data_IF_416344030121
#
_entry.id   IF_416344030121
#
_cell.length_a   1.000
_cell.length_b   1.000
_cell.length_c   1.000
_cell.angle_alpha   90.00
_cell.angle_beta   90.00
_cell.angle_gamma   90.00
#
_symmetry.space_group_name_H-M   'P 1'
#
loop_
_entity.id
_entity.type
_entity.pdbx_description
1 polymer ?
#
# COMPACT_ATOMS: atom_id res chain seq x y z
N UNK A 1 41.92 -23.37 23.50
CA UNK A 1 40.39 -23.00 24.03
C UNK A 1 40.63 -23.48 25.30
N UNK A 2 40.59 -22.63 26.78
CA UNK A 2 41.12 -23.28 28.02
C UNK A 2 40.07 -24.53 28.02
N UNK A 3 40.33 -25.82 28.96
CA UNK A 3 39.49 -27.07 29.02
C UNK A 3 38.32 -26.46 30.17
N UNK A 4 38.94 -25.21 30.93
CA UNK A 4 37.80 -24.35 31.92
C UNK A 4 36.68 -24.56 31.39
N UNK A 5 36.56 -23.32 30.51
CA UNK A 5 35.51 -22.65 29.50
C UNK A 5 34.88 -23.81 29.05
N UNK A 6 35.18 -24.89 28.64
CA UNK A 6 34.27 -25.91 28.02
C UNK A 6 33.65 -26.50 29.32
N UNK A 7 33.99 -26.61 30.48
CA UNK A 7 33.25 -27.35 31.69
C UNK A 7 32.40 -26.47 32.05
N UNK A 8 32.63 -24.89 31.93
CA UNK A 8 31.49 -23.68 32.23
C UNK A 8 30.27 -23.99 31.84
N UNK A 9 30.79 -23.89 30.56
CA UNK A 9 29.97 -23.67 29.38
C UNK A 9 28.25 -25.06 29.34
N UNK A 10 29.34 -26.03 29.33
CA UNK A 10 28.52 -27.45 29.43
C UNK A 10 27.39 -27.02 31.17
N UNK A 11 28.14 -26.73 32.13
CA UNK A 11 27.38 -26.37 33.06
C UNK A 11 26.21 -25.52 33.43
N UNK A 12 26.56 -24.67 32.79
CA UNK A 12 25.51 -23.70 32.10
C UNK A 12 24.38 -24.12 31.45
N UNK A 13 24.59 -24.54 30.51
CA UNK A 13 23.70 -25.25 29.35
C UNK A 13 23.04 -26.44 29.94
N UNK A 14 23.22 -26.94 31.36
CA UNK A 14 22.26 -28.13 31.88
C UNK A 14 21.46 -27.67 32.65
N UNK A 15 22.07 -25.78 33.47
CA UNK A 15 21.06 -25.82 34.17
C UNK A 15 20.24 -24.84 33.64
N UNK A 16 20.28 -24.57 32.91
CA UNK A 16 19.24 -23.59 31.70
C UNK A 16 18.01 -24.74 31.83
N UNK A 17 18.18 -25.81 30.73
CA UNK A 17 17.57 -27.18 30.47
C UNK A 17 16.83 -27.80 31.94
N UNK A 18 17.65 -27.74 32.82
CA UNK A 18 16.61 -28.44 33.78
C UNK A 18 16.03 -27.54 34.58
N UNK A 19 16.09 -26.18 34.15
CA UNK A 19 15.20 -24.96 34.76
C UNK A 19 13.87 -24.98 33.69
N UNK A 20 14.39 -25.19 32.72
CA UNK A 20 13.24 -25.03 31.32
C UNK A 20 12.23 -26.19 31.67
N UNK A 21 13.02 -27.42 32.18
CA UNK A 21 12.07 -29.02 32.08
C UNK A 21 11.12 -28.74 33.15
N UNK A 22 11.77 -28.28 34.38
CA UNK A 22 10.99 -27.78 35.81
C UNK A 22 9.77 -26.45 35.74
N UNK A 23 10.46 -25.63 34.53
CA UNK A 23 9.53 -24.78 34.37
C UNK A 23 8.12 -25.33 33.39
N UNK A 24 8.23 -26.39 32.81
CA UNK A 24 6.99 -27.04 31.67
C UNK A 24 6.32 -27.78 32.74
N UNK A 25 7.00 -28.07 34.32
CA UNK A 25 5.91 -29.28 34.81
C UNK A 25 5.17 -28.48 35.98
N UNK A 26 5.71 -27.10 35.83
CA UNK A 26 5.32 -26.30 37.09
C UNK A 26 3.93 -25.43 36.25
N UNK A 27 3.98 -25.31 35.06
CA UNK A 27 3.00 -24.99 34.13
C UNK A 27 1.86 -26.09 33.81
N UNK A 28 1.70 -27.59 34.30
CA UNK A 28 0.74 -28.91 33.58
C UNK A 28 -0.36 -28.52 34.91
N UNK A 29 -0.64 -27.91 35.46
CA UNK A 29 -1.58 -27.90 36.72
C UNK A 29 -2.47 -26.33 37.04
N UNK A 30 -3.45 -26.43 36.02
CA UNK A 30 -4.56 -25.80 36.62
C UNK A 30 -5.76 -25.69 35.36
N UNK A 31 -6.22 -27.29 35.34
CA UNK A 31 -7.61 -27.20 34.53
C UNK A 31 -8.47 -26.75 35.90
N UNK A 32 -9.70 -25.92 35.11
CA UNK A 32 -11.21 -26.18 35.39
C UNK A 32 -11.71 -25.73 36.53
N UNK A 33 -11.83 -24.56 36.77
CA UNK A 33 -12.82 -24.21 37.99
C UNK A 33 -13.80 -22.81 37.42
N UNK A 34 -14.91 -22.73 37.16
CA UNK A 34 -15.69 -21.47 37.10
C UNK A 34 -15.65 -21.11 36.15
N UNK A 35 -16.02 -20.89 34.56
CA UNK A 35 -15.92 -19.50 33.94
C UNK A 35 -16.79 -18.73 34.72
N UNK A 36 -16.80 -17.15 34.82
CA UNK A 36 -17.80 -16.30 35.20
C UNK A 36 -18.82 -16.17 33.86
N UNK A 37 -20.34 -15.78 34.61
CA UNK A 37 -21.11 -15.28 33.56
C UNK A 37 -20.67 -15.05 32.05
N UNK A 38 -20.89 -15.67 31.13
CA UNK A 38 -20.48 -14.86 29.47
C UNK A 38 -21.13 -13.95 29.93
N UNK A 39 -20.31 -12.66 29.48
CA UNK A 39 -20.83 -11.66 29.49
C UNK A 39 -21.61 -11.25 28.13
N UNK A 40 -22.89 -11.00 27.96
CA UNK A 40 -23.67 -10.58 26.90
C UNK A 40 -22.93 -9.64 26.16
N UNK A 41 -22.56 -9.88 25.07
CA UNK A 41 -22.05 -9.20 23.74
C UNK A 41 -22.82 -8.43 23.48
N UNK A 42 -22.73 -7.30 24.42
CA UNK A 42 -23.91 -6.11 23.86
C UNK A 42 -23.15 -5.92 22.12
N UNK A 43 -23.46 -5.61 21.66
CA UNK A 43 -22.83 -5.15 20.24
C UNK A 43 -22.12 -4.23 20.07
N UNK A 44 -20.77 -3.56 20.48
CA UNK A 44 -20.61 -2.52 20.53
C UNK A 44 -21.09 -2.10 19.20
N UNK A 45 -21.32 -0.63 19.18
CA UNK A 45 -22.05 0.05 17.85
C UNK A 45 -20.69 0.14 16.90
N UNK A 46 -20.48 -0.34 16.43
CA UNK A 46 -19.08 -0.12 15.16
C UNK A 46 -19.27 1.09 14.55
N UNK A 47 -18.50 1.54 15.58
CA UNK A 47 -18.28 3.31 15.17
C UNK A 47 -17.41 3.40 13.88
N UNK A 48 -18.04 3.69 12.89
CA UNK A 48 -17.08 3.96 11.80
C UNK A 48 -16.06 4.34 12.06
N UNK A 49 -14.75 3.89 11.44
CA UNK A 49 -13.37 4.32 11.85
C UNK A 49 -13.69 6.00 11.45
N UNK A 50 -13.23 6.63 12.23
CA UNK A 50 -13.38 8.30 11.85
C UNK A 50 -12.51 8.49 10.71
N UNK A 51 -12.96 8.92 9.48
CA UNK A 51 -12.29 8.97 8.10
C UNK A 51 -10.87 9.97 8.48
N UNK A 52 -9.90 9.08 8.67
CA UNK A 52 -8.71 9.91 8.70
C UNK A 52 -8.53 11.55 7.46
N UNK A 53 -8.69 12.55 8.02
CA UNK A 53 -8.70 13.66 6.88
C UNK A 53 -8.01 13.38 6.17
N UNK A 54 -8.27 13.50 4.93
CA UNK A 54 -7.65 13.36 3.53
C UNK A 54 -6.51 14.54 3.95
N UNK A 55 -4.71 14.21 3.00
CA UNK A 55 -4.25 15.59 3.14
C UNK A 55 -4.16 15.80 1.95
N UNK A 56 -4.63 17.45 1.31
CA UNK A 56 -4.60 17.77 0.27
C UNK A 56 -3.18 18.29 -0.29
N UNK A 57 -2.86 17.23 -1.60
CA UNK A 57 -1.73 17.74 -1.94
C UNK A 57 -1.59 18.54 -3.31
N UNK A 58 -0.96 19.39 -3.91
CA UNK A 58 -0.78 20.05 -5.23
C UNK A 58 0.44 19.02 -5.83
N UNK A 59 0.09 18.50 -7.08
CA UNK A 59 1.07 17.87 -8.17
C UNK A 59 1.34 18.96 -9.42
N UNK A 60 2.58 18.51 -9.93
CA UNK A 60 2.36 19.59 -10.87
C UNK A 60 2.69 18.86 -12.51
N UNK A 61 2.18 19.41 -13.34
CA UNK A 61 2.35 17.99 -14.67
C UNK A 61 2.40 18.71 -15.61
N UNK A 62 2.88 18.69 -16.91
CA UNK A 62 2.77 19.66 -18.15
C UNK A 62 1.66 19.45 -18.71
N UNK A 63 1.62 20.39 -19.08
CA UNK A 63 0.07 20.89 -20.20
C UNK A 63 0.74 20.74 -21.87
N UNK A 64 -0.79 19.84 -22.67
CA UNK A 64 0.13 20.26 -24.00
C UNK A 64 0.13 22.07 -24.45
N UNK A 65 -0.84 22.82 -23.66
CA UNK A 65 -1.00 24.01 -24.22
C UNK A 65 0.23 25.02 -24.14
N UNK A 66 1.05 25.14 -23.40
CA UNK A 66 2.39 25.68 -23.17
C UNK A 66 3.41 25.50 -22.47
N UNK A 67 3.39 24.09 -22.95
CA UNK A 67 5.06 23.34 -22.05
C UNK A 67 5.03 23.64 -20.42
N UNK A 68 4.57 24.15 -19.59
CA UNK A 68 4.52 24.63 -18.56
C UNK A 68 3.87 23.46 -17.52
N UNK A 69 4.19 23.22 -16.38
CA UNK A 69 4.10 23.06 -15.33
C UNK A 69 2.68 23.44 -14.45
N UNK A 70 1.64 22.65 -14.78
CA UNK A 70 0.32 22.77 -13.84
C UNK A 70 -0.16 22.14 -12.78
N UNK A 71 -0.48 23.51 -11.97
CA UNK A 71 -0.84 22.16 -10.39
C UNK A 71 -2.50 21.56 -10.50
N UNK A 72 -2.35 20.50 -9.74
CA UNK A 72 -3.32 19.72 -9.82
C UNK A 72 -3.66 19.63 -8.18
N UNK A 73 -4.73 19.67 -7.42
CA UNK A 73 -4.42 18.96 -6.66
C UNK A 73 -5.00 17.61 -6.22
N UNK A 74 -4.53 17.25 -5.22
CA UNK A 74 -4.71 15.87 -5.18
C UNK A 74 -5.12 15.23 -3.59
N UNK A 75 -6.39 14.95 -3.64
CA UNK A 75 -6.38 14.17 -1.71
C UNK A 75 -5.77 12.39 -1.59
N UNK A 76 -4.86 12.62 -0.63
CA UNK A 76 -4.25 11.74 -0.06
C UNK A 76 -4.36 10.94 1.26
N UNK A 77 -4.35 9.45 1.27
CA UNK A 77 -4.73 9.22 3.02
C UNK A 77 -3.62 10.02 3.69
N UNK A 78 -4.01 10.31 4.99
CA UNK A 78 -2.85 11.19 5.41
C UNK A 78 -1.93 10.39 5.56
N UNK A 79 -0.57 10.81 5.66
CA UNK A 79 0.59 10.41 6.07
C UNK A 79 0.95 10.45 7.71
N UNK A 80 1.36 9.32 8.45
CA UNK A 80 1.93 9.33 9.35
C UNK A 80 3.15 10.39 9.54
N UNK A 81 4.10 10.29 8.54
CA UNK A 81 5.36 11.28 8.84
C UNK A 81 5.65 11.85 7.24
N UNK A 82 6.80 12.25 7.49
CA UNK A 82 7.24 13.55 6.34
C UNK A 82 7.49 11.96 5.38
N UNK A 83 8.22 11.85 5.54
CA UNK A 83 9.16 10.62 4.59
C UNK A 83 7.76 9.65 3.64
N UNK A 84 6.81 9.33 4.61
CA UNK A 84 5.45 8.69 4.61
C UNK A 84 4.85 9.66 3.47
N UNK A 85 4.71 11.27 3.95
CA UNK A 85 4.60 11.93 3.11
C UNK A 85 5.20 11.67 1.50
N UNK A 86 6.18 11.96 1.84
CA UNK A 86 7.61 11.50 0.37
C UNK A 86 6.79 10.61 -0.46
N UNK A 87 6.79 9.57 0.01
CA UNK A 87 6.52 8.56 -0.63
C UNK A 87 5.00 8.93 -1.56
N UNK A 88 4.03 9.14 -0.86
CA UNK A 88 2.84 9.49 -1.66
C UNK A 88 3.04 10.61 -2.43
N UNK A 89 3.44 11.39 -2.13
CA UNK A 89 4.18 12.79 -3.60
C UNK A 89 4.53 11.88 -4.71
N UNK A 90 5.52 11.09 -4.75
CA UNK A 90 6.46 10.88 -5.70
C UNK A 90 5.37 9.70 -6.26
N UNK A 91 4.92 8.81 -5.37
CA UNK A 91 3.95 8.24 -6.19
C UNK A 91 2.65 8.48 -7.18
N UNK A 92 2.28 9.44 -6.25
CA UNK A 92 0.67 10.08 -7.44
C UNK A 92 1.67 11.11 -8.35
N UNK A 93 2.53 11.28 -8.47
CA UNK A 93 3.28 11.86 -9.61
C UNK A 93 4.01 10.64 -10.97
N UNK A 94 4.17 9.64 -10.30
CA UNK A 94 4.07 8.32 -10.79
C UNK A 94 3.25 7.92 -11.79
N UNK A 95 2.25 7.73 -10.77
CA UNK A 95 0.81 7.27 -11.15
C UNK A 95 0.31 8.22 -12.47
N UNK A 96 0.64 9.58 -12.64
CA UNK A 96 0.27 10.83 -13.89
C UNK A 96 -1.23 11.22 -13.34
N UNK A 97 -1.63 12.53 -13.90
CA UNK A 97 -2.79 13.23 -13.71
C UNK A 97 -4.04 12.61 -13.61
N UNK A 98 -4.74 13.51 -12.84
CA UNK A 98 -6.16 13.39 -12.75
C UNK A 98 -7.56 13.79 -13.70
N UNK A 99 -6.21 15.29 -13.66
CA UNK A 99 -6.94 16.63 -14.48
C UNK A 99 -6.96 16.24 -16.16
N UNK A 100 -8.04 16.60 -16.69
CA UNK A 100 -8.12 16.60 -18.27
C UNK A 100 -6.97 17.64 -18.40
N UNK A 101 -6.39 17.47 -19.89
CA UNK A 101 -5.27 18.22 -20.53
C UNK A 101 -4.13 18.43 -20.30
N UNK A 102 -3.81 17.87 -18.83
CA UNK A 102 -2.34 17.23 -18.09
C UNK A 102 -2.17 15.86 -18.75
N UNK A 103 -0.87 16.16 -18.85
CA UNK A 103 0.31 15.39 -19.49
C UNK A 103 0.56 14.17 -18.44
N UNK A 104 1.05 13.08 -18.75
CA UNK A 104 1.61 11.94 -17.58
C UNK A 104 3.28 12.20 -17.80
N UNK A 105 3.77 12.60 -16.75
CA UNK A 105 5.02 12.47 -16.91
C UNK A 105 6.28 11.65 -17.01
N UNK A 106 5.54 10.39 -16.42
CA UNK A 106 6.52 8.81 -16.67
C UNK A 106 6.07 8.44 -17.65
N UNK A 107 6.41 7.53 -18.68
CA UNK A 107 5.90 6.60 -19.39
C UNK A 107 5.39 5.02 -18.47
N UNK A 108 4.66 4.55 -19.11
CA UNK A 108 3.87 3.17 -17.95
C UNK A 108 4.77 2.26 -18.08
N UNK A 109 4.86 1.61 -16.67
CA UNK A 109 5.47 0.86 -15.74
C UNK A 109 6.62 1.02 -15.30
N UNK A 110 7.27 2.67 -15.19
CA UNK A 110 8.10 3.54 -13.77
C UNK A 110 7.07 2.97 -12.86
N UNK A 111 8.12 2.76 -11.38
CA UNK A 111 7.45 2.44 -10.51
C UNK A 111 8.10 3.44 -9.52
N UNK A 112 7.63 3.57 -8.06
CA UNK A 112 8.34 4.43 -6.68
C UNK A 112 9.28 2.66 -6.14
N UNK A 113 10.36 2.67 -6.19
CA UNK A 113 10.84 1.65 -5.02
C UNK A 113 10.86 2.04 -3.67
N UNK A 114 11.48 3.14 -3.35
CA UNK A 114 11.88 3.67 -2.20
C UNK A 114 11.97 5.54 -2.30
N UNK A 115 11.90 5.66 -0.93
CA UNK A 115 11.84 7.67 -1.11
C UNK A 115 12.51 7.49 0.33
N UNK A 116 13.65 8.76 0.60
CA UNK A 116 14.10 8.93 1.89
C UNK A 116 14.14 10.49 1.90
N UNK A 117 14.45 10.63 3.32
CA UNK A 117 14.64 12.37 3.30
C UNK A 117 16.29 12.18 4.08
N UNK A 118 17.10 13.34 3.92
CA UNK A 118 17.81 13.02 4.66
C UNK A 118 17.96 14.70 5.66
N UNK A 119 18.34 14.85 6.41
CA UNK A 119 18.66 15.79 7.26
C UNK A 119 19.24 17.18 7.01
N UNK A 120 20.03 17.53 5.74
CA UNK A 120 20.15 18.50 5.05
C UNK A 120 19.36 18.94 3.76
N UNK A 121 17.84 18.35 3.83
CA UNK A 121 17.31 18.60 2.98
C UNK A 121 17.34 18.17 1.67
N UNK A 122 17.56 16.88 1.31
CA UNK A 122 17.75 16.14 0.23
C UNK A 122 16.91 15.12 0.37
N UNK A 123 15.58 14.81 -0.59
CA UNK A 123 14.80 14.15 -0.78
C UNK A 123 15.45 12.99 -1.60
N UNK A 124 15.56 11.87 -1.23
CA UNK A 124 16.35 10.82 -2.12
C UNK A 124 15.02 10.03 -2.68
N UNK A 125 14.67 9.85 -4.29
CA UNK A 125 13.60 9.38 -4.89
C UNK A 125 14.65 7.97 -5.83
N UNK A 126 14.13 6.80 -5.39
CA UNK A 126 14.49 5.80 -5.74
C UNK A 126 13.40 5.03 -6.67
N UNK A 127 13.83 5.04 -8.36
CA UNK A 127 12.19 4.73 -9.45
C UNK A 127 13.16 3.72 -9.84
N UNK A 128 11.94 2.72 -9.68
CA UNK A 128 11.68 1.13 -10.73
C UNK A 128 11.81 1.29 -12.20
N UNK A 129 12.98 1.14 -13.14
CA UNK A 129 12.43 1.73 -14.30
C UNK A 129 11.99 0.17 -14.94
N UNK A 130 10.78 0.56 -16.48
CA UNK A 130 9.92 -0.44 -16.46
C UNK A 130 10.89 -1.62 -17.00
N UNK A 131 9.97 -2.69 -16.77
CA UNK A 131 10.67 -4.31 -17.29
C UNK A 131 10.41 -4.42 -18.97
N UNK A 132 11.67 -4.88 -19.31
CA UNK A 132 11.49 -4.98 -21.06
C UNK A 132 10.04 -5.55 -20.77
N UNK A 133 9.23 -5.36 -22.28
CA UNK A 133 7.88 -5.94 -22.67
C UNK A 133 8.75 -7.01 -23.24
N UNK A 134 8.19 -8.17 -23.84
CA UNK A 134 8.54 -8.98 -25.04
C UNK A 134 7.82 -8.50 -25.68
N UNK A 135 8.40 -8.03 -26.90
CA UNK A 135 8.14 -7.27 -28.15
C UNK A 135 7.32 -8.48 -28.81
N UNK A 136 6.40 -8.21 -29.29
CA UNK A 136 5.18 -9.63 -29.63
C UNK A 136 5.65 -9.92 -30.24
N UNK A 137 4.48 -10.97 -30.26
CA UNK A 137 5.19 -12.41 -30.76
C UNK A 137 5.64 -12.18 -32.47
N UNK A 138 6.95 -12.54 -32.55
CA UNK A 138 7.53 -12.82 -33.98
C UNK A 138 6.73 -12.83 -34.99
N UNK A 139 5.80 -12.10 -36.02
CA UNK A 139 4.84 -12.31 -37.22
C UNK A 139 6.16 -13.53 -37.81
N UNK A 140 5.36 -14.71 -37.99
CA UNK A 140 6.41 -15.85 -38.81
C UNK A 140 7.19 -15.13 -39.89
N UNK A 141 8.52 -14.99 -39.56
CA UNK A 141 9.54 -14.72 -40.59
C UNK A 141 10.16 -13.49 -40.31
N UNK A 142 10.01 -12.93 -39.03
CA UNK A 142 10.50 -11.63 -38.57
C UNK A 142 11.97 -12.05 -37.63
N UNK A 143 13.00 -11.39 -38.44
CA UNK A 143 14.07 -11.75 -38.02
C UNK A 143 14.20 -11.62 -36.22
N UNK A 144 14.64 -12.23 -34.94
CA UNK A 144 14.98 -12.14 -34.19
C UNK A 144 16.20 -10.83 -33.68
N UNK A 145 15.53 -9.56 -33.34
CA UNK A 145 16.21 -8.36 -33.33
C UNK A 145 17.70 -8.92 -32.35
N UNK A 146 18.66 -8.86 -32.35
CA UNK A 146 19.42 -9.29 -31.27
C UNK A 146 19.72 -7.88 -30.11
N UNK A 147 19.00 -6.52 -30.77
CA UNK A 147 18.90 -5.75 -29.56
C UNK A 147 18.28 -5.75 -28.50
N UNK A 148 19.26 -5.35 -27.15
CA UNK A 148 18.12 -5.32 -25.86
C UNK A 148 16.92 -5.23 -26.05
N UNK A 149 15.88 -5.65 -25.38
CA UNK A 149 14.74 -5.40 -25.22
C UNK A 149 14.16 -4.09 -24.81
N UNK A 150 13.44 -3.47 -25.57
CA UNK A 150 13.31 -2.34 -25.98
C UNK A 150 12.15 -1.82 -24.48
N UNK A 151 12.47 -1.01 -23.99
CA UNK A 151 11.67 -0.35 -22.27
C UNK A 151 11.03 0.72 -22.45
N UNK A 152 10.15 1.22 -22.15
CA UNK A 152 9.01 2.34 -21.70
C UNK A 152 9.97 3.47 -21.77
N UNK A 153 10.30 4.23 -22.52
CA UNK A 153 11.07 5.43 -22.22
C UNK A 153 10.05 6.68 -22.95
N UNK A 154 10.53 8.09 -22.63
CA UNK A 154 9.63 9.20 -23.39
C UNK A 154 10.46 9.15 -24.75
N UNK A 155 8.92 8.94 -25.81
CA UNK A 155 9.21 9.10 -27.11
C UNK A 155 10.16 10.60 -27.63
N UNK A 156 9.94 11.69 -27.43
CA UNK A 156 10.08 12.81 -27.89
C UNK A 156 11.11 13.81 -27.54
N UNK A 157 11.83 12.82 -26.77
CA UNK A 157 13.10 13.43 -26.60
C UNK A 157 13.36 14.26 -25.03
N UNK A 158 14.78 15.55 -25.18
CA UNK A 158 15.30 15.67 -23.66
C UNK A 158 14.25 17.05 -23.22
N UNK A 159 13.14 17.45 -23.65
CA UNK A 159 12.55 17.99 -23.26
C UNK A 159 11.26 17.37 -22.05
N UNK A 160 10.54 16.47 -22.84
CA UNK A 160 9.71 15.45 -21.89
C UNK A 160 10.49 14.78 -20.94
N UNK A 161 12.24 14.26 -20.98
CA UNK A 161 13.15 13.87 -19.99
C UNK A 161 12.73 15.13 -18.75
N UNK A 162 13.47 16.21 -19.06
CA UNK A 162 13.42 17.60 -18.36
C UNK A 162 12.30 17.53 -17.38
N UNK A 163 10.89 18.07 -18.13
CA UNK A 163 9.64 18.28 -17.83
C UNK A 163 9.25 17.16 -16.83
N UNK A 164 9.52 15.91 -16.77
CA UNK A 164 9.31 14.69 -16.17
C UNK A 164 10.00 14.78 -14.57
N UNK A 165 11.30 15.01 -14.97
CA UNK A 165 12.41 15.43 -13.78
C UNK A 165 11.82 16.79 -12.96
N UNK A 166 11.55 17.80 -13.31
CA UNK A 166 10.97 18.54 -12.94
C UNK A 166 9.66 18.51 -12.36
N UNK A 167 8.56 18.17 -12.86
CA UNK A 167 7.23 17.70 -12.55
C UNK A 167 7.38 16.76 -10.96
N UNK A 168 8.18 16.02 -10.85
CA UNK A 168 8.92 15.11 -9.87
C UNK A 168 9.36 16.04 -8.99
N UNK A 169 9.79 17.17 -8.90
CA UNK A 169 11.35 17.39 -8.11
C UNK A 169 10.41 19.13 -7.80
N UNK A 170 9.71 19.82 -8.35
CA UNK A 170 8.67 20.53 -7.97
C UNK A 170 7.29 20.11 -7.03
N UNK A 171 6.74 18.68 -7.18
CA UNK A 171 5.99 18.60 -7.01
C UNK A 171 6.63 18.22 -5.15
N UNK A 172 7.71 17.50 -5.18
CA UNK A 172 8.27 16.87 -3.81
C UNK A 172 8.87 18.37 -2.62
N UNK A 173 8.89 19.11 -3.60
CA UNK A 173 9.49 20.43 -2.94
C UNK A 173 8.31 21.39 -2.55
N UNK A 174 7.48 21.61 -3.20
CA UNK A 174 6.09 22.45 -2.74
C UNK A 174 5.66 21.69 -1.68
N UNK A 175 5.39 20.47 -1.30
CA UNK A 175 4.37 19.68 -0.34
C UNK A 175 5.17 19.51 0.63
N UNK A 176 7.07 19.57 0.70
CA UNK A 176 7.82 19.33 2.04
C UNK A 176 8.27 20.05 2.50
N UNK A 177 8.36 20.85 3.25
CA UNK A 177 8.68 22.15 3.79
C UNK A 177 10.41 21.88 3.88
N UNK A 178 10.66 20.83 4.52
CA UNK A 178 12.20 19.88 4.50
C UNK A 178 13.03 19.46 3.60
N UNK A 179 12.41 19.47 2.56
CA UNK A 179 12.79 18.92 1.07
C UNK A 179 13.34 20.30 0.06
N UNK A 180 14.70 20.50 -0.31
CA UNK A 180 15.17 21.89 -0.73
C UNK A 180 15.55 21.08 -2.59
N UNK A 181 16.04 20.13 -2.49
CA UNK A 181 16.57 19.35 -3.79
C UNK A 181 16.33 17.83 -3.64
N UNK A 182 16.31 17.43 -5.08
CA UNK A 182 15.65 15.74 -5.13
C UNK A 182 17.12 14.82 -5.78
N UNK A 183 16.89 14.24 -4.98
CA UNK A 183 18.39 13.11 -5.90
C UNK A 183 17.20 11.66 -6.39
N UNK A 184 18.21 11.16 -8.05
CA UNK A 184 17.16 10.51 -8.45
C UNK A 184 17.92 9.12 -8.42
N UNK A 185 17.73 8.24 -8.33
CA UNK A 185 18.44 6.59 -7.96
C UNK A 185 17.24 5.75 -9.21
N UNK A 186 18.45 5.07 -9.89
CA UNK A 186 17.53 4.01 -10.85
C UNK A 186 17.55 2.63 -10.41
N UNK A 187 17.06 1.95 -9.92
CA UNK A 187 16.96 0.58 -9.89
C UNK A 187 17.87 0.35 -8.13
N UNK A 188 18.28 1.25 -7.64
CA UNK A 188 18.44 1.35 -6.23
C UNK A 188 20.26 1.96 -6.39
N UNK A 189 20.53 2.53 -7.65
CA UNK A 189 21.78 2.80 -8.15
C UNK A 189 21.69 4.15 -8.52
N UNK A 190 22.93 5.15 -8.49
CA UNK A 190 23.01 6.19 -8.85
C UNK A 190 23.54 6.20 -10.52
N UNK A 191 22.85 7.19 -11.05
CA UNK A 191 22.68 7.17 -12.84
C UNK A 191 23.19 8.52 -13.16
N UNK A 192 23.68 8.47 -14.26
CA UNK A 192 24.48 9.29 -15.20
C UNK A 192 23.29 10.43 -15.56
N UNK A 193 22.05 9.82 -16.28
CA UNK A 193 20.91 10.64 -17.06
C UNK A 193 19.48 9.36 -16.63
N UNK A 194 18.52 10.16 -16.56
CA UNK A 194 17.56 9.26 -16.65
C UNK A 194 16.91 8.44 -18.27
N UNK A 195 17.33 9.62 -19.34
CA UNK A 195 17.07 8.19 -20.65
C UNK A 195 17.99 8.68 -21.63
N UNK A 196 19.13 9.98 -21.22
CA UNK A 196 20.11 10.53 -21.83
C UNK A 196 20.29 11.66 -21.94
N UNK A 197 19.55 12.88 -21.28
CA UNK A 197 18.99 14.26 -21.71
C UNK A 197 19.27 15.28 -20.05
N UNK A 198 18.72 14.37 -18.83
CA UNK A 198 19.05 15.08 -17.69
C UNK A 198 19.77 14.31 -17.06
N UNK A 199 21.05 15.51 -16.53
CA UNK A 199 21.89 15.01 -15.95
C UNK A 199 21.41 14.85 -14.53
N UNK A 200 22.11 13.54 -14.04
CA UNK A 200 21.26 12.63 -12.47
C UNK A 200 22.70 12.77 -11.57
N UNK A 201 23.78 13.48 -11.79
CA UNK A 201 24.81 13.01 -11.00
C UNK A 201 24.81 13.92 -10.34
N UNK A 202 24.08 15.12 -9.99
CA UNK A 202 23.56 15.97 -8.91
C UNK A 202 22.27 16.11 -8.14
N UNK A 203 22.11 16.57 -7.45
CA UNK A 203 20.63 16.93 -6.57
C UNK A 203 20.13 17.97 -7.50
N UNK A 204 18.58 17.74 -8.38
CA UNK A 204 18.07 18.12 -8.82
C UNK A 204 17.22 19.61 -7.98
N UNK A 205 17.06 20.55 -8.67
CA UNK A 205 16.56 22.06 -7.55
C UNK A 205 15.60 21.96 -8.37
N UNK A 206 14.13 22.74 -7.84
CA UNK A 206 13.00 23.13 -8.43
C UNK A 206 13.20 24.04 -9.47
N UNK A 207 12.79 24.01 -10.71
CA UNK A 207 12.63 24.98 -11.91
C UNK A 207 11.54 25.76 -11.72
N UNK A 208 10.81 27.12 -11.01
CA UNK A 208 9.68 28.03 -10.79
C UNK A 208 9.64 28.60 -12.13
N UNK A 209 10.46 28.46 -13.18
CA UNK A 209 10.57 29.19 -14.39
C UNK A 209 9.85 28.45 -15.35
N UNK A 210 9.68 26.93 -15.29
CA UNK A 210 8.88 25.55 -15.68
C UNK A 210 7.57 25.76 -15.34
N UNK A 211 7.12 26.47 -13.62
CA UNK A 211 5.95 26.46 -13.36
C UNK A 211 4.76 27.26 -13.70
N UNK A 212 3.35 27.18 -14.36
CA UNK A 212 2.31 28.00 -14.23
C UNK A 212 2.09 28.82 -13.33
N UNK A 213 1.80 30.17 -13.35
CA UNK A 213 1.10 30.85 -12.17
C UNK A 213 -0.75 30.48 -12.49
N UNK A 214 -0.84 29.47 -11.95
CA UNK A 214 -2.16 28.93 -12.03
C UNK A 214 -2.16 28.79 -10.19
N UNK A 215 -3.42 29.16 -9.64
CA UNK A 215 -3.90 28.27 -8.48
C UNK A 215 -4.10 26.98 -8.49
N UNK A 216 -4.15 26.10 -7.69
CA UNK A 216 -4.38 24.58 -7.64
C UNK A 216 -5.94 24.55 -7.54
N UNK A 217 -6.39 24.24 -8.61
CA UNK A 217 -8.15 23.56 -8.47
C UNK A 217 -8.58 23.12 -7.47
N UNK A 218 -9.69 22.53 -7.18
CA UNK A 218 -10.26 21.51 -6.76
C UNK A 218 -9.81 20.03 -7.05
N UNK A 219 -9.71 19.23 -5.73
CA UNK A 219 -8.95 18.03 -6.10
C UNK A 219 -10.12 17.41 -6.89
N UNK A 220 -9.73 16.52 -7.92
CA UNK A 220 -10.94 15.85 -8.63
C UNK A 220 -11.40 14.53 -7.29
N UNK A 221 -12.73 14.41 -7.51
CA UNK A 221 -13.61 13.59 -6.58
C UNK A 221 -12.61 12.05 -6.31
N UNK A 222 -12.18 11.51 -5.07
CA UNK A 222 -11.67 10.61 -4.72
C UNK A 222 -12.67 9.35 -6.07
N UNK A 223 -12.04 8.28 -6.50
CA UNK A 223 -13.00 7.22 -7.36
C UNK A 223 -13.42 6.31 -5.87
N UNK A 224 -14.73 6.49 -6.41
CA UNK A 224 -15.24 5.22 -5.58
C UNK A 224 -15.51 4.46 -5.11
N UNK A 225 -14.96 3.72 -4.08
CA UNK A 225 -15.21 2.15 -4.45
C UNK A 225 -15.76 1.39 -4.96
N UNK A 226 -16.21 1.05 -6.02
CA UNK A 226 -17.07 0.37 -6.44
C UNK A 226 -17.41 -0.90 -5.56
N UNK A 227 -18.61 -1.00 -4.89
CA UNK A 227 -18.92 -1.71 -4.17
C UNK A 227 -19.08 -3.01 -4.48
N UNK A 228 -17.99 -3.55 -3.84
CA UNK A 228 -17.96 -5.00 -3.68
C UNK A 228 -19.02 -5.86 -3.38
N UNK A 229 -19.24 -6.26 -4.90
CA UNK A 229 -21.05 -7.12 -4.59
C UNK A 229 -20.84 -7.90 -3.33
N UNK A 230 -21.96 -7.39 -2.56
CA UNK A 230 -22.39 -8.52 -1.16
C UNK A 230 -22.42 -9.83 -1.41
N UNK A 231 -21.98 -10.68 -0.95
CA UNK A 231 -22.20 -11.92 -1.39
C UNK A 231 -24.13 -12.56 -1.39
N UNK A 232 -23.91 -13.06 -2.29
CA UNK A 232 -25.56 -13.23 -2.45
C UNK A 232 -26.25 -13.74 -0.97
N UNK A 233 -27.34 -13.51 -0.46
CA UNK A 233 -27.96 -13.63 0.50
C UNK A 233 -28.50 -15.33 0.45
N UNK A 234 -27.66 -16.59 1.20
CA UNK A 234 -28.00 -17.39 1.33
C UNK A 234 -29.47 -18.02 1.20
N UNK A 235 -29.68 -18.89 0.41
CA UNK A 235 -31.15 -19.07 0.56
C UNK A 235 -31.74 -19.39 1.99
N UNK A 236 -32.89 -18.87 2.44
CA UNK A 236 -33.48 -18.92 3.69
C UNK A 236 -33.92 -20.84 4.10
N UNK A 237 -33.31 -21.11 4.83
CA UNK A 237 -34.18 -22.92 5.18
C UNK A 237 -35.70 -22.51 5.54
N UNK A 238 -36.53 -23.83 5.11
CA UNK A 238 -38.04 -24.05 5.66
C UNK A 238 -37.91 -23.44 6.89
N UNK A 239 -39.52 -23.27 6.81
CA UNK A 239 -39.87 -23.63 8.51
C UNK A 239 -40.15 -24.63 8.93
N UNK A 240 -39.97 -25.02 10.28
CA UNK A 240 -40.12 -26.39 11.07
C UNK A 240 -41.56 -26.69 10.81
N UNK A 241 -41.74 -28.15 10.02
CA UNK A 241 -42.73 -29.00 9.89
C UNK A 241 -43.47 -29.31 10.94
N UNK A 242 -44.59 -29.29 11.68
CA UNK A 242 -45.41 -29.16 13.06
C UNK A 242 -45.75 -30.28 12.98
N UNK A 243 -45.31 -31.00 13.92
CA UNK A 243 -45.24 -32.44 14.52
C UNK A 243 -46.77 -32.71 14.60
N UNK A 244 -47.68 -34.29 14.36
CA UNK A 244 -48.69 -34.40 14.18
C UNK A 244 -49.79 -34.81 15.80
N UNK A 245 -50.67 -34.53 15.71
CA UNK A 245 -51.15 -34.35 16.77
C UNK A 245 -51.49 -35.79 17.44
N UNK A 246 -51.09 -36.13 18.74
CA UNK A 246 -51.30 -37.45 19.71
C UNK A 246 -52.87 -37.74 19.34
N UNK A 247 -53.25 -39.06 18.70
CA UNK A 247 -54.77 -39.42 19.64
C UNK A 247 -54.70 -39.30 20.99
N UNK A 248 -56.17 -39.11 21.43
CA UNK A 248 -56.64 -39.42 23.22
C UNK A 248 -57.30 -40.31 23.26
N UNK A 249 -56.59 -41.20 24.17
CA UNK A 249 -56.93 -42.72 24.83
C UNK A 249 -58.31 -42.26 25.51
N UNK A 250 -59.51 -43.14 24.82
CA UNK A 250 -60.62 -43.32 25.79
C UNK A 250 -60.51 -43.97 26.90
N UNK A 251 -61.34 -43.46 27.92
CA UNK A 251 -61.48 -43.85 29.40
C UNK A 251 -62.23 -45.03 29.51
N UNK A 252 -61.35 -45.92 30.43
CA UNK A 252 -61.91 -47.08 30.69
C UNK A 252 -62.58 -47.16 31.51
N UNK A 253 -63.90 -47.69 31.67
CA UNK A 253 -65.13 -48.00 33.19
C UNK A 253 -64.55 -48.49 34.30
N UNK A 254 -64.88 -47.53 35.20
CA UNK A 254 -64.83 -48.32 36.94
C UNK A 254 -64.90 -49.32 36.77
N UNK A 255 -64.41 -50.11 38.10
CA UNK A 255 -64.52 -51.46 38.72
C UNK A 255 -65.26 -50.22 40.03
N UNK A 256 -66.58 -51.11 40.28
CA UNK A 256 -67.21 -51.41 41.46
C UNK A 256 -66.71 -52.24 42.12
N UNK A 257 -66.09 -51.85 43.35
CA UNK A 257 -65.96 -53.12 44.77
C UNK A 257 -67.26 -54.01 44.88
N UNK A 258 -67.18 -54.97 45.52
CA UNK A 258 -68.14 -55.90 46.58
C UNK A 258 -66.81 -56.92 47.56
N UNK A 259 -66.24 -56.61 48.50
CA UNK A 259 -67.16 -57.03 49.60
C UNK A 259 -66.08 -58.25 49.88
#
# INVERSE_FOLDING_TARGET
MPRRFAVLLVGILLSILVALLLARTLRRGDGEAGGPPRPTVVPTPVVPPTPIPPRRLVLWFSSEADEKLHPEARDVPASADETALLRSVASAVLEGPRREGLLRSFPEGWSLRAAFRLPDGIAVVDLALPRPQPSATPAEGTQVSLAPPERARWETGSREELTAAQSLVVSVVRNLPGAARVVLLLDGEPAETLAGHVDLTHPLLPDDSSVADEEPGEPPPLPTPTPTAAPSPSPTPPPPTRPPRRPTPRPRPAAEGTA
#
